data_IF_488303818546
#
_entry.id   IF_488303818546
#
_cell.length_a   1.000
_cell.length_b   1.000
_cell.length_c   1.000
_cell.angle_alpha   90.00
_cell.angle_beta   90.00
_cell.angle_gamma   90.00
#
_symmetry.space_group_name_H-M   'P 1'
#
loop_
_entity.id
_entity.type
_entity.pdbx_description
1 polymer ?
#
# COMPACT_ATOMS: atom_id res chain seq x y z
N UNK A 1 -22.91 -26.27 -15.11
CA UNK A 1 -22.70 -24.99 -14.17
C UNK A 1 -21.43 -24.85 -14.17
N UNK A 2 -20.85 -24.43 -14.80
CA UNK A 2 -18.99 -24.02 -14.36
C UNK A 2 -19.43 -23.07 -13.42
N UNK A 3 -19.05 -22.94 -11.65
CA UNK A 3 -19.07 -22.35 -10.99
C UNK A 3 -17.59 -21.90 -11.06
N UNK A 4 -17.30 -20.70 -11.23
CA UNK A 4 -16.22 -19.79 -11.65
C UNK A 4 -15.50 -19.63 -9.78
N UNK A 5 -15.02 -21.23 -9.86
CA UNK A 5 -14.16 -20.83 -8.32
C UNK A 5 -13.18 -20.21 -8.13
N UNK A 6 -13.00 -18.75 -7.67
CA UNK A 6 -11.39 -18.12 -7.93
C UNK A 6 -10.66 -19.00 -6.90
N UNK A 7 -9.79 -18.77 -7.55
CA UNK A 7 -8.14 -19.19 -7.04
C UNK A 7 -8.15 -18.84 -5.42
N UNK A 8 -8.21 -19.68 -4.05
CA UNK A 8 -8.16 -19.67 -3.09
C UNK A 8 -6.59 -18.72 -2.87
N UNK A 9 -6.59 -17.51 -1.94
CA UNK A 9 -5.76 -16.47 -1.99
C UNK A 9 -5.10 -16.33 -0.22
N UNK A 10 -4.25 -16.65 0.30
CA UNK A 10 -4.07 -16.41 1.44
C UNK A 10 -3.43 -15.49 1.97
N UNK A 11 -4.13 -14.50 2.63
CA UNK A 11 -3.96 -13.09 3.03
C UNK A 11 -3.81 -13.32 4.63
N UNK A 12 -2.10 -12.96 4.78
CA UNK A 12 -1.84 -12.67 6.18
C UNK A 12 -2.29 -11.35 7.06
N UNK A 13 -3.26 -11.56 7.90
CA UNK A 13 -3.80 -10.13 8.59
C UNK A 13 -2.53 -9.85 9.02
N UNK A 14 -2.06 -8.47 9.32
CA UNK A 14 -1.48 -7.57 10.51
C UNK A 14 -0.34 -6.56 9.42
N UNK A 15 0.92 -6.90 10.30
CA UNK A 15 1.72 -5.72 9.87
C UNK A 15 2.52 -6.28 8.77
N UNK A 16 2.13 -5.55 7.26
CA UNK A 16 3.03 -5.74 6.26
C UNK A 16 4.54 -5.67 5.82
N UNK A 17 5.89 -6.36 6.51
CA UNK A 17 7.01 -6.01 6.11
C UNK A 17 7.32 -5.61 4.62
N UNK A 18 6.77 -6.07 3.87
CA UNK A 18 7.13 -5.87 2.47
C UNK A 18 6.29 -4.31 1.77
N UNK A 19 5.25 -3.98 2.75
CA UNK A 19 4.47 -2.77 2.52
C UNK A 19 5.26 -1.46 3.12
N UNK A 20 6.17 -1.98 4.04
CA UNK A 20 7.18 -1.35 5.04
C UNK A 20 8.01 -0.54 3.91
N UNK A 21 8.91 -1.19 3.36
CA UNK A 21 10.17 -1.20 2.39
C UNK A 21 9.49 -0.48 1.09
N UNK A 22 7.93 -0.97 0.41
CA UNK A 22 7.88 -0.90 -1.00
C UNK A 22 5.95 -0.67 -1.37
N UNK A 23 5.91 0.05 -0.26
CA UNK A 23 4.37 0.59 0.28
C UNK A 23 3.74 0.85 -1.01
N UNK A 24 4.27 1.50 -2.23
CA UNK A 24 3.78 2.09 -3.39
C UNK A 24 3.72 0.75 -4.45
N UNK A 25 4.76 0.00 -4.28
CA UNK A 25 5.38 -1.05 -5.28
C UNK A 25 4.30 -2.59 -4.73
N UNK A 26 4.21 -2.42 -3.86
CA UNK A 26 3.56 -3.71 -3.23
C UNK A 26 1.98 -3.43 -3.61
N UNK A 27 1.41 -2.29 -3.05
CA UNK A 27 0.06 -1.64 -3.13
C UNK A 27 -0.22 -2.34 -4.55
N UNK A 28 0.50 -1.25 -5.69
CA UNK A 28 0.58 -2.42 -7.03
C UNK A 28 0.56 -3.58 -7.36
N UNK A 29 1.36 -4.03 -6.73
CA UNK A 29 1.52 -5.40 -7.31
C UNK A 29 0.15 -6.10 -6.51
N UNK A 30 -0.43 -5.74 -5.44
CA UNK A 30 -2.17 -6.50 -5.38
C UNK A 30 -3.08 -5.34 -6.26
N UNK A 31 -2.86 -4.74 -7.05
CA UNK A 31 -3.85 -4.45 -7.17
C UNK A 31 -4.78 -3.12 -6.90
N UNK A 32 -4.30 -2.75 -6.22
CA UNK A 32 -4.82 -1.78 -5.34
C UNK A 32 -4.46 -0.21 -5.70
N UNK A 33 -4.73 -0.12 -7.41
CA UNK A 33 -4.49 0.49 -7.90
C UNK A 33 -4.99 2.55 -7.79
N UNK A 34 -5.90 2.24 -7.55
CA UNK A 34 -6.36 3.68 -6.72
C UNK A 34 -5.69 4.08 -5.25
N UNK A 35 -5.57 3.14 -4.10
CA UNK A 35 -4.84 3.23 -3.30
C UNK A 35 -2.95 3.65 -3.15
N UNK A 36 -2.67 2.82 -4.14
CA UNK A 36 -1.26 3.10 -5.04
C UNK A 36 -1.24 4.01 -5.71
N UNK A 37 -2.03 4.70 -6.54
CA UNK A 37 -1.72 5.93 -6.99
C UNK A 37 -1.26 6.90 -6.21
N UNK A 38 -2.40 6.97 -5.00
CA UNK A 38 -2.07 7.89 -4.28
C UNK A 38 -0.66 7.78 -3.59
N UNK A 39 -0.37 6.71 -2.89
CA UNK A 39 1.18 6.29 -2.59
C UNK A 39 2.27 7.00 -3.25
N UNK A 40 1.72 6.49 -4.28
CA UNK A 40 2.56 6.98 -5.97
C UNK A 40 2.63 9.26 -5.72
N UNK A 41 1.79 9.33 -5.83
CA UNK A 41 1.65 10.92 -5.61
C UNK A 41 2.42 12.02 -3.98
N UNK A 42 2.30 10.85 -3.29
CA UNK A 42 3.34 11.13 -2.22
C UNK A 42 4.58 10.47 -2.36
N UNK A 43 5.24 9.62 -2.92
CA UNK A 43 6.55 9.51 -3.16
C UNK A 43 6.93 10.79 -4.13
N UNK A 44 5.98 11.23 -5.06
CA UNK A 44 6.65 12.16 -6.27
C UNK A 44 6.38 13.78 -5.02
N UNK A 45 5.55 13.90 -4.17
CA UNK A 45 6.17 15.11 -3.40
C UNK A 45 7.14 15.66 -2.48
N UNK A 46 7.56 13.84 -2.08
CA UNK A 46 8.45 13.79 -1.17
C UNK A 46 9.83 13.95 -2.36
N UNK A 47 9.65 13.63 -3.40
CA UNK A 47 11.00 13.62 -4.22
C UNK A 47 11.24 15.56 -4.39
N UNK A 48 9.86 15.64 -4.69
CA UNK A 48 9.55 17.31 -5.01
C UNK A 48 10.52 18.37 -3.29
N UNK A 49 10.34 18.10 -2.42
CA UNK A 49 10.79 18.20 -1.45
C UNK A 49 11.76 17.65 -1.12
N UNK A 50 12.44 17.08 -1.46
CA UNK A 50 14.24 16.73 -1.37
C UNK A 50 14.78 17.74 -2.17
N UNK A 51 14.31 17.57 -3.58
CA UNK A 51 14.99 17.98 -4.76
C UNK A 51 15.14 20.01 -4.71
N UNK A 52 14.46 20.30 -3.16
CA UNK A 52 13.90 22.15 -2.95
C UNK A 52 15.98 22.29 -2.31
N UNK A 53 16.48 21.06 -1.47
CA UNK A 53 17.59 21.49 -0.92
C UNK A 53 17.46 21.91 0.34
N UNK A 54 16.77 22.22 0.88
CA UNK A 54 17.11 22.87 2.01
C UNK A 54 17.16 21.67 3.28
N UNK A 55 17.83 21.63 4.16
CA UNK A 55 18.16 20.56 5.44
C UNK A 55 15.91 20.11 5.69
N UNK A 56 15.62 21.54 6.08
CA UNK A 56 14.35 21.18 6.73
C UNK A 56 13.32 20.58 6.09
N UNK A 57 13.05 20.82 4.72
CA UNK A 57 12.75 20.10 3.52
C UNK A 57 12.71 19.19 3.48
N UNK A 58 14.04 18.85 3.54
CA UNK A 58 14.61 17.34 3.49
C UNK A 58 14.19 16.11 4.67
N UNK A 59 14.18 16.96 5.97
CA UNK A 59 13.80 16.55 6.78
C UNK A 59 11.99 15.98 6.96
N UNK A 60 11.26 17.16 6.05
CA UNK A 60 9.99 17.06 6.49
C UNK A 60 10.06 15.89 5.62
N UNK A 61 10.36 16.12 4.22
CA UNK A 61 10.12 14.80 3.29
C UNK A 61 10.36 13.51 3.97
N UNK A 62 11.47 13.20 4.46
CA UNK A 62 11.55 11.94 4.90
C UNK A 62 10.54 11.41 6.00
N UNK A 63 10.18 12.51 7.17
CA UNK A 63 9.14 12.26 7.68
C UNK A 63 7.95 11.66 7.08
N UNK A 64 7.62 12.43 5.94
CA UNK A 64 6.53 12.20 5.20
C UNK A 64 6.87 10.86 4.59
N UNK A 65 7.36 10.31 4.18
CA UNK A 65 8.00 9.19 3.29
C UNK A 65 7.98 8.16 4.59
N UNK A 66 8.52 7.88 5.52
CA UNK A 66 8.64 6.45 7.17
C UNK A 66 7.35 6.93 7.21
N UNK A 67 6.37 8.12 7.94
CA UNK A 67 5.04 8.10 8.44
C UNK A 67 3.77 7.09 7.51
N UNK A 68 4.20 7.57 5.83
CA UNK A 68 3.43 6.96 4.85
C UNK A 68 3.81 5.55 4.63
N UNK A 69 5.12 4.98 4.79
CA UNK A 69 5.52 3.73 4.55
C UNK A 69 4.74 2.62 5.86
N UNK A 70 4.60 3.54 7.14
CA UNK A 70 4.19 2.68 8.71
C UNK A 70 3.07 2.54 8.41
N UNK A 71 2.08 3.53 7.92
CA UNK A 71 0.59 3.57 7.76
C UNK A 71 0.12 2.41 6.07
N UNK A 72 1.01 2.23 5.47
CA UNK A 72 0.49 1.32 4.63
C UNK A 72 1.00 -0.03 5.25
N UNK A 73 1.77 -0.30 5.75
CA UNK A 73 2.11 -1.53 6.75
C UNK A 73 1.42 -2.05 7.79
N UNK A 74 0.62 -0.90 8.18
CA UNK A 74 -0.20 -1.08 9.27
C UNK A 74 -2.10 -1.70 8.52
N UNK A 75 -2.07 -0.81 7.83
CA UNK A 75 -3.36 -0.76 7.17
C UNK A 75 -3.50 -1.79 5.54
N UNK A 76 -2.10 -1.93 5.04
CA UNK A 76 -2.08 -2.65 3.73
C UNK A 76 -3.21 -4.11 4.02
N UNK A 77 -3.16 -4.63 5.03
CA UNK A 77 -3.83 -6.07 4.92
C UNK A 77 -5.19 -5.82 5.09
N UNK A 78 -5.93 -4.73 6.06
CA UNK A 78 -7.21 -4.87 5.60
C UNK A 78 -7.47 -4.42 4.18
N UNK A 79 -6.78 -2.83 3.56
CA UNK A 79 -6.75 -2.86 2.06
C UNK A 79 -6.88 -4.06 1.47
N UNK A 80 -6.03 -4.94 1.50
CA UNK A 80 -6.14 -6.17 0.68
C UNK A 80 -7.52 -6.63 0.72
N UNK A 81 -7.68 -7.10 2.19
CA UNK A 81 -9.20 -7.98 2.61
C UNK A 81 -10.42 -7.14 1.88
N UNK A 82 -10.79 -5.77 2.13
CA UNK A 82 -11.69 -5.32 1.74
C UNK A 82 -11.48 -5.07 0.19
N UNK A 83 -10.55 -5.05 -0.95
CA UNK A 83 -10.63 -5.34 -2.32
C UNK A 83 -10.96 -6.37 -3.02
N UNK A 84 -10.68 -7.57 -2.03
CA UNK A 84 -10.75 -9.18 -2.25
C UNK A 84 -12.04 -9.58 -2.39
N UNK A 85 -12.96 -8.50 -0.95
CA UNK A 85 -13.95 -8.67 -0.56
C UNK A 85 -15.04 -8.36 -2.22
N UNK A 86 -14.67 -6.95 -2.31
CA UNK A 86 -15.10 -6.55 -3.99
C UNK A 86 -15.20 -7.69 -4.64
N UNK A 87 -13.99 -7.95 -4.99
CA UNK A 87 -13.92 -8.78 -6.05
C UNK A 87 -14.70 -10.04 -5.91
N UNK A 88 -15.44 -10.28 -4.80
CA UNK A 88 -16.41 -11.43 -4.73
C UNK A 88 -15.57 -12.66 -3.92
N UNK A 89 -14.84 -12.28 -3.22
CA UNK A 89 -14.09 -13.36 -2.72
C UNK A 89 -14.60 -13.69 -1.08
N UNK A 90 -14.57 -14.74 -0.23
CA UNK A 90 -14.83 -14.86 0.95
C UNK A 90 -13.70 -15.36 1.81
N UNK A 91 -13.96 -14.37 3.02
CA UNK A 91 -12.69 -15.15 4.38
C UNK A 91 -12.98 -16.54 4.47
N UNK A 92 -12.33 -17.81 4.40
CA UNK A 92 -12.75 -18.73 4.95
C UNK A 92 -11.48 -18.97 6.27
N UNK A 93 -11.84 -18.86 7.54
CA UNK A 93 -11.53 -19.20 8.81
C UNK A 93 -11.35 -20.61 9.11
#
# INVERSE_FOLDING_TARGET
>A
MIHSTKPERRVKPGFNWAALLFGSLWALSEGLVRRGGRLVAVDCLVGVLWSIGYPATMLAGSAVFIVKNVVVARSGGAWLQQHLADQGYRAIS
#
